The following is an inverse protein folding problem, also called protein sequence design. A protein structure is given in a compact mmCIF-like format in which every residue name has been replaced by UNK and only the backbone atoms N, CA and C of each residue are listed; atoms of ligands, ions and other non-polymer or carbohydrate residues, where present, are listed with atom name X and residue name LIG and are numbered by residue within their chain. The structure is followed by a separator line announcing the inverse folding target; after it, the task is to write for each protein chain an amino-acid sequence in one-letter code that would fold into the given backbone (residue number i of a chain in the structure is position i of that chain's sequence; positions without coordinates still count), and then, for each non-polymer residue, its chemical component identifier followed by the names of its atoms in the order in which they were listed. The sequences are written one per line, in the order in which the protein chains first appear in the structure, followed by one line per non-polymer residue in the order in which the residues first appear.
data_IF_091912319226
#
_entry.id   IF_091912319226
#
_cell.length_a   1.000
_cell.length_b   1.000
_cell.length_c   1.000
_cell.angle_alpha   90.00
_cell.angle_beta   90.00
_cell.angle_gamma   90.00
#
_symmetry.space_group_name_H-M   'P 1'
#
loop_
_entity.id
_entity.type
_entity.pdbx_description
1 polymer ?
#
# COMPACT_ATOMS: atom_id res chain seq x y z
N UNK A 1 -22.07 33.92 -60.79
CA UNK A 1 -21.20 34.32 -60.29
C UNK A 1 -21.03 33.29 -58.77
N UNK A 2 -19.74 33.13 -58.58
CA UNK A 2 -19.75 31.86 -57.65
C UNK A 2 -20.08 31.87 -56.39
N UNK A 3 -20.43 30.35 -55.75
CA UNK A 3 -20.69 30.48 -54.22
C UNK A 3 -20.37 28.93 -53.89
N UNK A 4 -18.94 28.69 -54.05
CA UNK A 4 -18.18 27.18 -53.32
C UNK A 4 -17.16 27.90 -51.97
N UNK A 5 -17.11 27.75 -51.29
CA UNK A 5 -16.26 27.66 -50.14
C UNK A 5 -16.33 28.73 -49.28
N UNK A 6 -17.68 27.79 -48.03
CA UNK A 6 -17.69 28.43 -46.93
C UNK A 6 -17.69 26.69 -45.88
N UNK A 7 -16.95 25.94 -46.52
CA UNK A 7 -17.13 24.67 -45.45
C UNK A 7 -15.30 23.86 -45.43
N UNK A 8 -14.44 24.40 -45.58
CA UNK A 8 -13.13 24.30 -45.37
C UNK A 8 -12.18 24.71 -43.88
N UNK A 9 -12.87 25.35 -43.22
CA UNK A 9 -11.62 25.71 -41.97
C UNK A 9 -11.62 24.45 -40.79
N UNK A 10 -12.52 23.06 -40.94
CA UNK A 10 -12.46 22.33 -39.94
C UNK A 10 -11.60 20.97 -40.18
N UNK A 11 -11.25 20.19 -41.12
CA UNK A 11 -11.50 19.42 -41.56
C UNK A 11 -9.94 18.71 -41.56
N UNK A 12 -8.90 19.36 -41.34
CA UNK A 12 -7.45 18.74 -41.13
C UNK A 12 -7.12 19.13 -39.84
N UNK A 13 -8.08 18.14 -38.98
CA UNK A 13 -7.83 17.33 -38.44
C UNK A 13 -6.54 15.72 -38.61
N UNK A 14 -5.39 16.52 -38.45
CA UNK A 14 -4.55 15.59 -38.80
C UNK A 14 -4.77 14.24 -37.70
N UNK A 15 -5.07 12.85 -38.32
CA UNK A 15 -5.53 11.49 -37.53
C UNK A 15 -4.36 11.34 -37.15
N UNK A 16 -3.04 11.52 -37.82
CA UNK A 16 -1.71 11.26 -37.53
C UNK A 16 -1.08 11.59 -35.99
N UNK A 17 -1.64 12.79 -36.18
CA UNK A 17 -1.49 13.34 -34.37
C UNK A 17 -2.35 12.96 -33.64
N UNK A 18 -3.59 12.40 -33.85
CA UNK A 18 -4.54 12.34 -33.05
C UNK A 18 -4.01 10.74 -32.30
N UNK A 19 -3.98 9.98 -33.48
CA UNK A 19 -3.35 8.57 -33.66
C UNK A 19 -1.91 8.40 -32.69
N UNK A 20 -1.10 9.52 -33.13
CA UNK A 20 0.10 9.73 -31.78
C UNK A 20 0.01 9.55 -30.28
N UNK A 21 -1.50 10.71 -30.46
CA UNK A 21 -1.61 11.27 -28.66
C UNK A 21 -2.65 10.51 -28.45
N UNK A 22 -3.20 8.90 -28.59
CA UNK A 22 -3.98 8.24 -28.32
C UNK A 22 -3.28 7.32 -27.71
N UNK A 23 -1.71 6.93 -28.38
CA UNK A 23 -1.00 6.09 -28.45
C UNK A 23 -0.05 6.51 -27.04
N UNK A 24 -0.20 7.90 -26.98
CA UNK A 24 0.64 8.54 -25.96
C UNK A 24 0.04 8.32 -24.76
N UNK A 25 -0.90 8.49 -24.56
CA UNK A 25 -2.21 8.05 -23.52
C UNK A 25 -2.53 7.17 -22.77
N UNK A 26 -2.42 5.97 -23.99
CA UNK A 26 -2.26 4.09 -23.57
C UNK A 26 -1.09 4.08 -22.87
N UNK A 27 0.03 4.53 -23.46
CA UNK A 27 1.61 3.73 -23.15
C UNK A 27 1.33 4.60 -21.83
N UNK A 28 1.14 6.23 -21.69
CA UNK A 28 1.25 6.59 -19.74
C UNK A 28 0.34 6.25 -18.81
N UNK A 29 -0.92 5.12 -19.31
CA UNK A 29 -2.00 4.88 -18.75
C UNK A 29 -1.50 3.05 -18.17
N UNK A 30 -0.79 3.04 -19.10
CA UNK A 30 0.34 1.27 -18.81
C UNK A 30 1.61 1.72 -17.88
N UNK A 31 2.03 2.34 -18.00
CA UNK A 31 3.19 2.61 -16.98
C UNK A 31 2.34 3.09 -15.64
N UNK A 32 1.64 3.35 -15.81
CA UNK A 32 1.16 4.11 -14.46
C UNK A 32 0.48 3.05 -13.64
N UNK A 33 -0.37 2.31 -14.29
CA UNK A 33 -1.12 0.73 -13.89
C UNK A 33 0.22 -0.04 -13.32
N UNK A 34 1.07 -0.16 -14.08
CA UNK A 34 2.43 -1.02 -13.78
C UNK A 34 3.24 -0.66 -12.37
N UNK A 35 3.33 1.02 -12.35
CA UNK A 35 4.01 1.66 -10.90
C UNK A 35 3.11 1.55 -9.63
N UNK A 36 1.45 1.38 -10.05
CA UNK A 36 0.69 1.26 -8.61
C UNK A 36 0.87 -0.54 -8.62
N UNK A 37 0.81 -1.22 -9.56
CA UNK A 37 0.59 -2.56 -9.23
C UNK A 37 2.24 -3.33 -8.33
N UNK A 38 3.42 -2.33 -8.93
CA UNK A 38 4.96 -2.85 -8.19
C UNK A 38 4.89 -2.06 -6.71
N UNK A 39 4.12 -0.42 -6.44
CA UNK A 39 4.01 -0.43 -5.80
C UNK A 39 2.94 -1.55 -4.35
N UNK A 40 2.17 -1.64 -4.91
CA UNK A 40 1.21 -2.79 -4.20
C UNK A 40 1.26 -4.19 -3.49
N UNK A 41 2.56 -4.34 -4.09
CA UNK A 41 3.61 -5.96 -3.94
C UNK A 41 4.49 -5.06 -3.26
N UNK A 42 5.04 -4.18 -3.42
CA UNK A 42 5.74 -3.76 -2.13
C UNK A 42 5.20 -3.71 -1.10
N UNK A 43 4.36 -2.96 -0.70
CA UNK A 43 3.08 -2.86 0.46
C UNK A 43 3.40 -4.07 0.98
N UNK A 44 2.83 -5.74 0.09
CA UNK A 44 2.14 -6.72 0.28
C UNK A 44 3.97 -7.27 1.41
N UNK A 45 4.69 -7.75 0.63
CA UNK A 45 5.97 -7.92 1.11
C UNK A 45 6.33 -7.37 1.96
N UNK A 46 6.10 -6.28 2.50
CA UNK A 46 6.64 -4.96 3.75
C UNK A 46 5.68 -5.60 4.67
N UNK A 47 4.60 -5.50 4.31
CA UNK A 47 3.30 -5.87 5.37
C UNK A 47 3.62 -7.91 5.88
N UNK A 48 3.84 -8.69 4.94
CA UNK A 48 3.86 -9.41 5.36
C UNK A 48 5.60 -10.23 6.22
N UNK A 49 6.71 -9.56 5.73
CA UNK A 49 7.75 -9.76 6.40
C UNK A 49 7.53 -8.70 7.65
N UNK A 50 7.33 -7.78 7.95
CA UNK A 50 7.16 -7.07 8.92
C UNK A 50 6.13 -7.98 10.14
N UNK A 51 5.25 -8.36 9.56
CA UNK A 51 3.65 -9.35 10.62
C UNK A 51 4.96 -10.61 10.95
N UNK A 52 5.20 -11.24 9.79
CA UNK A 52 6.36 -12.36 10.49
C UNK A 52 7.35 -12.11 11.50
N UNK A 53 7.62 -11.20 11.49
CA UNK A 53 8.75 -10.58 12.19
C UNK A 53 8.50 -10.19 13.78
N UNK A 54 7.21 -9.28 13.71
CA UNK A 54 6.45 -9.58 15.05
C UNK A 54 6.04 -10.48 15.63
N UNK A 55 5.55 -11.79 14.91
CA UNK A 55 5.26 -13.33 15.04
C UNK A 55 5.81 -13.66 16.03
N UNK A 56 7.20 -14.09 15.30
CA UNK A 56 8.47 -14.41 15.35
C UNK A 56 8.82 -13.71 17.28
N UNK A 57 8.95 -12.23 17.36
CA UNK A 57 9.64 -11.71 17.99
C UNK A 57 8.02 -12.23 19.85
N UNK A 58 7.03 -12.61 18.88
CA UNK A 58 6.41 -12.68 19.93
C UNK A 58 6.33 -14.44 20.96
N UNK A 59 6.72 -15.05 19.52
CA UNK A 59 7.03 -16.23 20.13
C UNK A 59 8.19 -16.72 20.98
N UNK A 60 9.41 -15.96 20.70
CA UNK A 60 10.66 -15.44 21.65
C UNK A 60 9.88 -15.19 22.96
N UNK A 61 9.35 -14.38 22.93
CA UNK A 61 8.74 -13.79 24.13
C UNK A 61 7.59 -14.57 25.02
N UNK A 62 7.24 -15.37 24.71
CA UNK A 62 5.96 -16.23 24.77
C UNK A 62 4.93 -15.16 24.95
N UNK A 63 4.43 -14.67 24.53
CA UNK A 63 3.11 -13.69 24.13
C UNK A 63 2.16 -14.52 23.39
N UNK A 64 1.37 -14.83 23.78
CA UNK A 64 0.34 -15.09 22.78
C UNK A 64 -0.08 -14.29 21.48
N UNK A 65 0.16 -14.49 20.56
CA UNK A 65 -0.22 -13.88 19.46
C UNK A 65 -0.73 -14.81 17.85
N UNK A 66 -1.51 -14.72 17.31
CA UNK A 66 -2.16 -15.89 16.60
C UNK A 66 -1.78 -15.26 14.82
N UNK A 67 -2.38 -13.63 14.70
CA UNK A 67 -1.75 -13.03 13.55
C UNK A 67 -1.73 -11.68 13.95
N UNK A 68 -1.13 -10.71 12.94
CA UNK A 68 -0.51 -10.02 12.84
C UNK A 68 -0.51 -9.58 11.52
N UNK A 69 -1.50 -8.31 11.24
CA UNK A 69 -1.91 -7.32 10.05
C UNK A 69 -1.16 -6.07 10.25
N UNK A 70 -0.33 -5.39 9.28
CA UNK A 70 0.41 -4.16 8.82
C UNK A 70 -0.34 -3.64 7.91
N UNK A 71 -0.04 -2.38 8.00
CA UNK A 71 -0.94 -1.65 7.58
C UNK A 71 0.58 -0.75 6.74
N UNK A 72 0.40 -0.94 5.62
CA UNK A 72 1.85 -0.05 4.69
C UNK A 72 1.51 1.42 4.47
N UNK A 73 1.99 2.36 4.62
CA UNK A 73 2.02 3.60 3.71
C UNK A 73 3.06 4.07 3.23
N UNK A 74 2.82 4.64 2.10
CA UNK A 74 4.01 5.00 0.95
C UNK A 74 4.71 6.88 1.55
N UNK A 75 6.21 6.60 1.88
CA UNK A 75 7.10 7.75 2.13
C UNK A 75 6.99 9.14 1.43
N UNK A 76 7.53 10.20 1.93
CA UNK A 76 7.74 11.10 0.54
C UNK A 76 8.46 10.96 -0.79
N UNK A 77 9.78 9.76 -0.35
CA UNK A 77 10.22 9.68 -1.01
C UNK A 77 10.17 8.33 -1.84
N UNK A 78 8.54 8.27 -2.21
CA UNK A 78 7.85 6.89 -2.74
C UNK A 78 8.24 5.65 -2.03
N UNK A 79 9.14 5.47 -1.44
CA UNK A 79 8.98 3.77 -0.78
C UNK A 79 8.33 3.58 0.17
N UNK A 80 7.78 2.86 0.45
CA UNK A 80 6.47 1.98 1.55
C UNK A 80 6.96 1.25 2.77
N UNK A 81 6.79 2.09 3.72
CA UNK A 81 7.48 1.58 5.50
C UNK A 81 5.65 1.22 5.74
N UNK A 82 6.17 -0.09 7.27
CA UNK A 82 4.94 -0.14 7.37
C UNK A 82 4.82 1.23 9.05
N UNK A 83 2.85 1.19 8.91
CA UNK A 83 2.72 2.77 9.49
C UNK A 83 1.81 2.59 10.49
N UNK A 84 1.31 0.95 10.75
CA UNK A 84 0.25 0.49 11.99
C UNK A 84 0.48 -0.94 11.72
N UNK A 85 0.01 -1.57 12.96
CA UNK A 85 0.18 -2.88 13.33
C UNK A 85 -1.56 -2.98 13.94
N UNK A 86 -2.13 -4.67 13.57
CA UNK A 86 -3.14 -5.05 14.38
C UNK A 86 -2.88 -6.30 14.66
N UNK A 87 -2.63 -6.76 16.02
CA UNK A 87 -2.51 -7.80 16.71
C UNK A 87 -3.75 -8.42 17.12
N UNK A 88 -3.60 -9.81 16.60
CA UNK A 88 -4.95 -10.97 17.04
C UNK A 88 -4.54 -11.64 18.03
N UNK A 89 -4.62 -11.98 19.52
CA UNK A 89 -4.28 -13.11 20.66
C UNK A 89 -5.00 -12.25 21.90
N UNK A 90 -4.47 -12.58 22.66
CA UNK A 90 -5.04 -12.49 23.90
C UNK A 90 -3.37 -11.70 24.83
N UNK A 91 -2.25 -11.36 24.05
CA UNK A 91 -1.53 -10.37 24.99
C UNK A 91 -1.45 -10.21 26.94
N UNK A 92 -1.45 -10.45 27.83
CA UNK A 92 -1.33 -10.28 28.68
C UNK A 92 -0.72 -8.58 28.96
N UNK A 93 -1.06 -7.91 29.62
CA UNK A 93 -0.31 -6.17 30.27
C UNK A 93 1.20 -6.32 30.21
N UNK A 94 1.57 -7.16 30.66
CA UNK A 94 3.17 -7.18 30.55
C UNK A 94 3.64 -7.54 29.45
N UNK A 95 3.29 -8.45 29.10
CA UNK A 95 3.41 -9.14 27.78
C UNK A 95 3.47 -8.83 26.35
N UNK A 96 2.43 -7.42 26.39
CA UNK A 96 1.84 -6.56 25.52
C UNK A 96 2.81 -5.69 25.38
N UNK A 97 2.68 -5.09 26.79
CA UNK A 97 3.94 -3.61 26.89
C UNK A 97 5.24 -3.86 26.18
N UNK A 98 5.73 -5.03 26.94
CA UNK A 98 7.13 -5.37 25.96
C UNK A 98 7.10 -5.95 24.64
N UNK A 99 5.98 -6.44 24.16
CA UNK A 99 5.88 -6.50 22.55
C UNK A 99 5.90 -5.14 21.70
N UNK A 100 4.61 -4.09 22.56
CA UNK A 100 4.60 -2.97 22.09
C UNK A 100 6.16 -1.61 21.70
N UNK A 101 6.71 -2.16 23.01
CA UNK A 101 8.31 -1.48 22.69
C UNK A 101 8.91 -1.94 21.71
N UNK A 102 9.07 -3.01 21.80
CA UNK A 102 10.00 -3.79 20.18
C UNK A 102 9.41 -3.20 19.12
N UNK A 103 8.21 -2.92 18.98
CA UNK A 103 7.40 -3.16 17.47
C UNK A 103 8.19 -1.28 17.72
N UNK A 104 7.75 -0.50 18.60
CA UNK A 104 7.91 1.16 18.44
C UNK A 104 9.48 1.55 18.19
N UNK A 105 10.71 0.31 19.06
CA UNK A 105 11.97 0.48 18.95
C UNK A 105 12.64 0.01 17.64
N UNK A 106 11.88 -0.98 17.20
CA UNK A 106 12.46 -1.93 15.94
C UNK A 106 11.85 -1.21 14.38
N UNK A 107 10.55 -0.77 14.19
CA UNK A 107 9.43 -1.10 13.15
C UNK A 107 9.59 0.30 13.31
N UNK A 108 9.50 1.53 14.09
CA UNK A 108 9.01 2.66 14.08
C UNK A 108 7.90 3.31 14.40
N UNK A 109 6.52 1.80 14.68
CA UNK A 109 5.37 2.04 14.75
C UNK A 109 5.23 2.29 16.53
N UNK A 110 4.88 3.60 16.64
CA UNK A 110 4.37 3.82 17.76
C UNK A 110 2.97 3.38 18.62
N UNK A 111 3.10 2.81 19.60
CA UNK A 111 1.88 2.45 20.66
C UNK A 111 0.72 2.80 20.29
N UNK A 112 0.13 3.94 20.26
CA UNK A 112 -0.95 4.60 18.67
C UNK A 112 -1.12 3.40 18.04
N UNK A 113 -0.32 3.44 17.21
CA UNK A 113 -0.35 2.80 15.76
C UNK A 113 -1.03 0.98 15.81
N UNK A 114 -0.46 0.46 17.41
CA UNK A 114 -0.86 -0.84 17.48
C UNK A 114 -2.28 -0.87 18.48
N UNK A 115 -2.75 -1.71 17.37
CA UNK A 115 -4.25 -2.27 17.75
C UNK A 115 -3.90 -3.65 17.97
N UNK A 116 -4.47 -4.26 19.47
CA UNK A 116 -4.46 -5.42 20.18
C UNK A 116 -5.93 -5.97 20.39
N UNK A 117 -6.47 -7.00 19.35
CA UNK A 117 -7.94 -7.44 19.62
C UNK A 117 -7.21 -8.93 20.44
N UNK A 118 -8.13 -9.85 21.29
CA UNK A 118 -8.65 -10.42 21.90
C UNK A 118 -8.78 -11.22 20.57
N UNK A 119 -8.25 -12.81 20.64
CA UNK A 119 -7.98 -13.67 19.46
C UNK A 119 -10.13 -13.99 19.91
N UNK A 120 -10.76 -14.28 19.08
CA UNK A 120 -11.91 -14.43 19.24
C UNK A 120 -12.90 -14.91 17.94
N UNK A 121 -13.01 -16.48 17.92
CA UNK A 121 -13.87 -16.74 17.19
C UNK A 121 -14.18 -18.05 17.71
N UNK A 122 -15.25 -17.75 18.37
CA UNK A 122 -16.52 -18.39 18.99
C UNK A 122 -17.64 -17.27 19.82
N UNK A 123 -18.51 -17.35 18.60
CA UNK A 123 -20.24 -17.28 18.63
C UNK A 123 -20.87 -18.07 17.79
#
# INVERSE_FOLDING_TARGET
MLLVAVVQPVLHVDFSVLAASAAQIELESTQNELEKTDLELMKTIIGEKTGAYILDKAEALGVPCERVTVTCTVGEDGVPYPSAVSITGAPGGEERRLLARIIEADLAIPEECQTYESGDGAS
#
